data_IF_880477054549
#
_entry.id   IF_880477054549
#
_cell.length_a   1.000
_cell.length_b   1.000
_cell.length_c   1.000
_cell.angle_alpha   90.00
_cell.angle_beta   90.00
_cell.angle_gamma   90.00
#
_symmetry.space_group_name_H-M   'P 1'
#
loop_
_entity.id
_entity.type
_entity.pdbx_description
1 polymer ?
#
# COMPACT_ATOMS: atom_id res chain seq x y z
N UNK A 1 3.24 1.04 11.97
CA UNK A 1 3.49 0.93 13.27
C UNK A 1 3.81 1.98 13.99
N UNK A 2 4.77 2.64 13.61
CA UNK A 2 5.34 3.86 14.17
C UNK A 2 4.64 4.91 14.36
N UNK A 3 3.67 5.83 13.18
CA UNK A 3 3.24 6.68 13.51
C UNK A 3 1.71 6.32 14.05
N UNK A 4 1.56 5.27 14.03
CA UNK A 4 -0.05 5.10 15.05
C UNK A 4 0.67 5.04 16.43
N UNK A 5 1.64 4.49 16.80
CA UNK A 5 2.16 4.22 18.27
C UNK A 5 2.66 5.67 19.09
N UNK A 6 2.75 6.64 17.93
CA UNK A 6 3.44 8.35 18.09
C UNK A 6 2.36 9.09 18.48
N UNK A 7 0.59 8.67 17.74
CA UNK A 7 -0.30 9.34 18.47
C UNK A 7 -0.79 8.94 20.00
N UNK A 8 -0.18 8.02 20.60
CA UNK A 8 -0.32 7.91 21.87
C UNK A 8 0.79 8.13 22.87
N UNK A 9 1.64 8.74 22.05
CA UNK A 9 3.28 9.03 22.66
C UNK A 9 4.62 7.91 22.95
N UNK A 10 4.06 6.95 22.10
CA UNK A 10 4.75 6.13 22.74
C UNK A 10 5.93 6.05 21.02
N UNK A 11 6.55 6.34 21.60
CA UNK A 11 8.45 6.78 20.54
C UNK A 11 9.01 4.51 20.25
N UNK A 12 8.49 4.25 19.12
CA UNK A 12 9.24 3.19 18.56
C UNK A 12 10.95 3.16 18.10
N UNK A 13 11.88 2.30 19.03
CA UNK A 13 13.23 2.53 19.13
C UNK A 13 13.74 1.57 19.23
N UNK A 14 14.78 0.87 18.53
CA UNK A 14 15.32 -0.33 18.30
C UNK A 14 14.69 -1.15 17.43
N UNK A 15 13.98 -1.15 16.81
CA UNK A 15 12.99 -2.16 15.72
C UNK A 15 14.42 -2.86 14.89
N UNK A 16 13.67 -3.56 14.09
CA UNK A 16 13.82 -4.58 13.22
C UNK A 16 13.40 -4.74 12.27
N UNK A 17 12.86 -4.36 11.27
CA UNK A 17 11.84 -4.80 9.61
C UNK A 17 12.23 -5.34 8.79
N UNK A 18 11.06 -7.00 8.84
CA UNK A 18 11.84 -7.89 7.89
C UNK A 18 11.89 -7.37 6.53
N UNK A 19 10.52 -6.86 5.95
CA UNK A 19 10.04 -6.15 4.46
C UNK A 19 11.16 -5.26 4.07
N UNK A 20 11.93 -4.27 4.95
CA UNK A 20 13.19 -3.55 5.06
C UNK A 20 14.71 -4.67 4.28
N UNK A 21 14.29 -5.35 5.76
CA UNK A 21 15.77 -6.97 5.38
C UNK A 21 15.73 -7.45 3.93
N UNK A 22 14.47 -7.61 3.74
CA UNK A 22 14.21 -8.35 2.41
C UNK A 22 14.14 -7.51 0.93
N UNK A 23 14.15 -6.29 1.35
CA UNK A 23 14.29 -5.01 0.39
C UNK A 23 15.88 -5.00 0.14
N UNK A 24 16.42 -5.34 1.23
CA UNK A 24 17.89 -4.47 0.83
C UNK A 24 18.58 -6.27 0.71
N UNK A 25 18.09 -7.29 0.60
CA UNK A 25 19.02 -8.17 0.18
C UNK A 25 18.23 -8.61 -1.43
N UNK A 26 17.32 -7.73 -1.87
CA UNK A 26 16.89 -8.17 -2.95
C UNK A 26 15.61 -7.30 -3.50
N UNK A 27 15.95 -6.27 -4.29
CA UNK A 27 15.07 -4.73 -4.31
C UNK A 27 14.92 -5.02 -5.88
N UNK A 28 14.85 -6.18 -6.35
CA UNK A 28 14.08 -6.64 -7.34
C UNK A 28 13.40 -7.51 -7.48
N UNK A 29 12.97 -7.82 -6.09
CA UNK A 29 11.57 -8.47 -5.91
C UNK A 29 10.02 -7.87 -6.27
N UNK A 30 9.17 -7.90 -6.62
CA UNK A 30 7.89 -7.89 -6.84
C UNK A 30 7.12 -7.34 -5.57
N UNK A 31 7.17 -7.86 -4.10
CA UNK A 31 6.47 -7.58 -2.84
C UNK A 31 7.60 -8.43 -2.01
N UNK A 32 7.32 -7.47 -0.88
CA UNK A 32 8.27 -7.49 0.41
C UNK A 32 7.23 -7.65 1.51
N UNK A 33 6.10 -7.96 1.61
CA UNK A 33 5.07 -7.48 2.51
C UNK A 33 5.04 -9.25 2.97
N UNK A 34 4.56 -9.36 4.37
CA UNK A 34 4.96 -10.74 5.69
C UNK A 34 4.48 -11.50 4.99
N UNK A 35 3.12 -11.86 4.62
CA UNK A 35 2.55 -13.09 4.25
C UNK A 35 3.21 -13.42 2.80
N UNK A 36 3.51 -12.66 1.66
CA UNK A 36 4.52 -13.22 0.33
C UNK A 36 5.53 -13.78 1.12
N UNK A 37 6.87 -12.80 2.08
CA UNK A 37 7.69 -13.69 2.70
C UNK A 37 7.28 -15.02 3.21
N UNK A 38 6.61 -15.02 4.18
CA UNK A 38 6.41 -16.30 4.91
C UNK A 38 6.13 -16.96 3.79
N UNK A 39 4.87 -17.22 2.82
CA UNK A 39 5.18 -17.83 1.73
C UNK A 39 6.27 -18.48 1.18
N UNK A 40 7.29 -17.48 0.18
CA UNK A 40 8.20 -17.65 -0.21
C UNK A 40 9.57 -18.56 0.94
N UNK A 41 9.85 -17.82 2.09
CA UNK A 41 10.71 -17.86 2.67
C UNK A 41 10.50 -19.24 4.00
N UNK A 42 9.26 -19.19 4.31
CA UNK A 42 9.05 -20.28 5.51
C UNK A 42 8.17 -21.31 5.24
N UNK A 43 7.66 -21.65 3.94
CA UNK A 43 6.43 -22.20 3.18
C UNK A 43 5.53 -22.25 3.93
N UNK A 44 4.57 -21.19 4.60
CA UNK A 44 3.58 -20.81 5.36
C UNK A 44 2.53 -20.34 4.41
N UNK A 45 1.43 -20.25 4.68
CA UNK A 45 0.08 -19.63 4.20
C UNK A 45 -0.42 -18.69 5.51
N UNK A 46 -0.05 -17.65 5.78
CA UNK A 46 -0.67 -16.83 6.17
C UNK A 46 -2.31 -16.43 6.52
N UNK A 47 -2.84 -15.71 7.42
CA UNK A 47 -4.24 -15.43 7.28
C UNK A 47 -4.29 -14.74 6.58
N UNK A 48 -5.17 -13.94 6.02
CA UNK A 48 -5.58 -12.81 5.30
C UNK A 48 -6.62 -11.71 5.86
N UNK A 49 -6.22 -10.76 5.35
CA UNK A 49 -6.93 -9.23 6.09
C UNK A 49 -8.17 -9.41 5.88
N UNK A 50 -8.60 -9.82 4.62
CA UNK A 50 -9.83 -10.32 3.92
C UNK A 50 -10.42 -11.45 4.40
N UNK A 51 -10.08 -12.68 5.01
CA UNK A 51 -10.37 -13.94 6.00
C UNK A 51 -10.41 -13.27 7.26
N UNK A 52 -10.32 -12.33 7.48
CA UNK A 52 -10.82 -11.66 9.10
C UNK A 52 -11.72 -10.30 8.98
N UNK A 53 -11.49 -9.69 8.20
CA UNK A 53 -12.92 -8.76 8.04
C UNK A 53 -14.01 -8.77 7.03
N UNK A 54 -13.54 -10.09 6.05
CA UNK A 54 -14.27 -10.11 4.79
C UNK A 54 -13.91 -9.41 3.61
N UNK A 55 -14.98 -9.28 2.53
CA UNK A 55 -14.83 -8.51 1.57
C UNK A 55 -16.17 -8.21 0.93
N UNK A 56 -16.10 -7.12 0.35
CA UNK A 56 -17.14 -6.36 -0.08
C UNK A 56 -18.46 -5.58 0.35
N UNK A 57 -19.49 -5.41 0.16
CA UNK A 57 -20.43 -4.70 0.85
C UNK A 57 -20.83 -5.37 2.48
N UNK A 58 -20.09 -6.60 2.45
CA UNK A 58 -20.44 -7.37 3.92
C UNK A 58 -18.88 -7.27 4.94
N UNK A 59 -17.28 -6.02 4.09
CA UNK A 59 -16.58 -6.15 4.82
C UNK A 59 -16.93 -5.20 6.24
N UNK A 60 -15.82 -5.72 7.48
CA UNK A 60 -16.05 -5.35 8.76
C UNK A 60 -14.98 -4.65 9.06
N UNK A 61 -14.76 -3.24 9.61
CA UNK A 61 -14.07 -2.76 9.73
C UNK A 61 -13.02 -3.75 11.22
N UNK A 62 -11.62 -3.21 11.71
CA UNK A 62 -10.77 -3.72 12.68
C UNK A 62 -11.67 -4.11 13.61
N UNK A 63 -12.05 -3.04 14.70
CA UNK A 63 -12.92 -2.64 15.76
C UNK A 63 -14.34 -3.75 15.77
N UNK A 64 -14.15 -4.17 14.89
CA UNK A 64 -15.88 -4.65 14.80
C UNK A 64 -15.47 -6.28 14.75
N UNK A 65 -14.43 -6.93 14.29
CA UNK A 65 -13.55 -8.20 14.13
C UNK A 65 -13.98 -9.01 15.46
N UNK A 66 -14.15 -10.24 15.97
CA UNK A 66 -14.56 -11.00 17.38
C UNK A 66 -12.86 -11.17 17.61
N UNK A 67 -12.72 -10.62 19.00
CA UNK A 67 -11.35 -10.58 19.60
C UNK A 67 -10.73 -11.76 19.61
N UNK A 68 -11.65 -13.32 19.88
CA UNK A 68 -10.64 -14.05 19.41
C UNK A 68 -10.32 -14.44 17.54
N UNK A 69 -10.81 -13.78 16.51
CA UNK A 69 -9.99 -13.77 15.35
C UNK A 69 -9.20 -12.73 15.10
N UNK A 70 -9.25 -11.62 15.85
CA UNK A 70 -8.02 -10.58 15.91
C UNK A 70 -6.62 -11.27 16.60
N UNK A 71 -7.39 -11.82 17.95
CA UNK A 71 -6.18 -12.44 18.63
C UNK A 71 -5.30 -13.84 17.65
N UNK A 72 -6.07 -14.44 16.84
CA UNK A 72 -5.45 -15.20 16.19
C UNK A 72 -4.43 -14.55 15.07
N UNK A 73 -5.26 -13.45 14.44
CA UNK A 73 -4.17 -12.56 13.56
C UNK A 73 -2.90 -12.04 14.26
N UNK A 74 -3.34 -11.44 15.00
CA UNK A 74 -2.28 -10.42 15.67
C UNK A 74 -1.22 -11.08 16.19
N UNK A 75 -1.14 -12.51 16.97
CA UNK A 75 -0.51 -13.28 16.94
C UNK A 75 0.28 -14.08 16.15
N UNK A 76 -0.26 -14.45 14.67
CA UNK A 76 0.46 -14.63 13.79
C UNK A 76 1.13 -13.97 13.27
N UNK A 77 1.22 -12.63 12.64
CA UNK A 77 1.81 -11.58 12.96
C UNK A 77 2.90 -11.11 13.44
N UNK A 78 2.82 -11.48 14.83
CA UNK A 78 3.95 -11.17 15.59
C UNK A 78 5.07 -12.46 15.41
N UNK A 79 4.10 -13.76 15.64
CA UNK A 79 5.55 -15.32 15.61
C UNK A 79 5.60 -15.67 13.38
N UNK A 80 5.12 -14.85 12.58
CA UNK A 80 6.13 -14.68 11.34
C UNK A 80 7.00 -13.52 11.16
N UNK A 81 6.87 -12.00 12.26
CA UNK A 81 7.92 -11.15 11.72
C UNK A 81 8.91 -11.61 12.72
N UNK A 82 8.69 -12.15 13.74
CA UNK A 82 10.29 -13.17 14.33
C UNK A 82 11.00 -14.08 13.57
N UNK A 83 9.76 -15.07 12.82
CA UNK A 83 10.28 -16.16 12.15
C UNK A 83 11.57 -15.44 10.88
N UNK A 84 10.64 -14.46 9.73
CA UNK A 84 11.27 -13.96 8.90
C UNK A 84 12.83 -13.02 9.44
N UNK A 85 12.97 -12.42 10.79
CA UNK A 85 13.87 -12.13 11.32
C UNK A 85 15.13 -12.81 11.37
N UNK A 86 14.39 -14.26 12.01
CA UNK A 86 15.31 -15.30 12.28
C UNK A 86 16.26 -15.78 10.71
N UNK A 87 15.13 -15.79 9.80
CA UNK A 87 16.04 -16.14 8.59
C UNK A 87 16.90 -15.05 7.77
N UNK A 88 16.39 -13.68 7.85
CA UNK A 88 16.86 -12.43 6.95
C UNK A 88 17.86 -11.99 7.49
N UNK A 89 17.65 -11.81 9.19
CA UNK A 89 18.66 -11.04 9.65
C UNK A 89 20.57 -11.86 9.78
N UNK A 90 20.66 -12.84 9.28
CA UNK A 90 21.60 -13.77 9.23
C UNK A 90 21.73 -13.79 7.65
N UNK A 91 21.65 -13.34 7.25
CA UNK A 91 21.67 -13.24 5.28
C UNK A 91 22.25 -11.79 4.88
N UNK A 92 21.76 -10.65 5.91
CA UNK A 92 22.33 -9.29 5.24
C UNK A 92 23.48 -9.29 5.86
N UNK A 93 24.27 -10.54 7.03
CA UNK A 93 25.54 -10.32 6.90
C UNK A 93 26.58 -11.04 6.21
N UNK A 94 25.87 -12.46 5.49
CA UNK A 94 26.21 -13.14 4.77
C UNK A 94 26.64 -13.04 2.97
N UNK A 95 25.66 -12.15 2.96
CA UNK A 95 25.54 -11.46 1.69
C UNK A 95 26.08 -9.83 1.55
N UNK A 96 26.37 -9.81 2.89
CA UNK A 96 27.39 -8.09 2.65
C UNK A 96 26.57 -7.06 2.45
N UNK A 97 25.39 -6.56 2.88
CA UNK A 97 24.53 -5.57 2.75
C UNK A 97 23.61 -5.09 4.16
N UNK A 98 24.50 -5.96 5.02
CA UNK A 98 23.76 -5.23 6.70
C UNK A 98 24.40 -3.55 6.39
N UNK A 99 25.46 -3.13 6.19
CA UNK A 99 25.62 -1.60 6.48
C UNK A 99 24.34 -1.16 5.37
N UNK A 100 23.89 -1.39 4.48
CA UNK A 100 22.59 -0.78 3.30
C UNK A 100 21.52 -0.87 4.78
N UNK A 101 21.17 -1.82 4.92
CA UNK A 101 19.88 -1.83 6.12
C UNK A 101 20.24 -1.09 7.29
N UNK A 102 21.30 -1.08 7.74
CA UNK A 102 21.90 -0.45 9.34
C UNK A 102 22.00 1.36 8.99
N UNK A 103 22.28 1.49 8.12
CA UNK A 103 22.60 2.73 7.52
C UNK A 103 21.66 3.87 6.76
N UNK A 104 20.79 2.76 5.94
CA UNK A 104 19.97 3.48 5.07
C UNK A 104 18.50 2.98 4.83
N UNK A 105 17.89 2.03 4.91
CA UNK A 105 16.87 1.40 5.36
C UNK A 105 16.05 1.72 6.48
N UNK A 106 17.03 0.90 7.79
CA UNK A 106 16.49 1.06 8.86
C UNK A 106 16.29 2.39 9.00
N UNK A 107 17.35 3.05 8.99
CA UNK A 107 17.10 4.99 9.42
C UNK A 107 15.98 5.51 8.99
N UNK A 108 15.72 5.09 8.14
CA UNK A 108 14.52 6.22 7.27
C UNK A 108 13.31 5.94 7.55
N UNK A 109 12.81 4.97 8.25
CA UNK A 109 11.91 4.47 8.49
C UNK A 109 11.11 5.59 9.79
N UNK A 110 12.01 6.21 10.84
CA UNK A 110 11.44 7.06 11.70
C UNK A 110 11.37 8.69 10.92
N UNK A 111 12.34 8.27 9.76
CA UNK A 111 12.21 9.64 8.83
C UNK A 111 10.81 9.90 8.14
N UNK A 112 10.46 9.17 7.47
CA UNK A 112 9.23 8.72 6.59
C UNK A 112 7.90 8.95 7.81
N UNK A 113 7.84 8.13 8.70
CA UNK A 113 6.81 8.48 10.26
C UNK A 113 6.61 10.18 10.14
N UNK A 114 7.80 10.64 10.45
CA UNK A 114 7.63 12.42 10.72
C UNK A 114 7.22 12.93 10.12
N UNK A 115 7.53 12.57 8.67
CA UNK A 115 6.62 13.25 7.46
C UNK A 115 5.53 13.23 7.46
N UNK A 116 4.49 11.74 7.34
CA UNK A 116 3.56 11.46 7.66
C UNK A 116 2.34 12.18 8.46
N UNK A 117 3.39 12.24 9.75
CA UNK A 117 2.81 12.59 10.80
C UNK A 117 2.53 14.44 10.89
N UNK A 118 3.54 15.47 10.00
CA UNK A 118 3.76 16.19 9.78
C UNK A 118 2.22 16.85 8.57
N UNK A 119 2.77 16.24 7.78
CA UNK A 119 1.74 16.13 6.52
C UNK A 119 1.92 17.41 6.05
N UNK A 120 0.90 16.88 4.50
CA UNK A 120 1.22 18.21 3.08
C UNK A 120 0.12 19.16 3.49
N UNK A 121 0.32 20.45 3.70
CA UNK A 121 -0.80 21.45 3.03
C UNK A 121 -1.28 21.18 2.34
N UNK A 122 -2.64 21.22 2.24
CA UNK A 122 -3.36 21.09 0.66
C UNK A 122 -4.52 22.57 0.96
N UNK A 123 -4.23 23.35 -0.79
CA UNK A 123 -5.51 24.38 -0.51
C UNK A 123 -6.58 23.93 -1.48
N UNK A 124 -7.61 23.83 -0.57
CA UNK A 124 -9.24 23.32 -1.41
C UNK A 124 -9.56 24.09 -2.50
N UNK A 125 -9.34 25.28 -2.11
CA UNK A 125 -9.83 26.24 -2.80
C UNK A 125 -9.07 26.18 -4.36
N UNK A 126 -7.78 26.20 -4.14
CA UNK A 126 -6.87 25.63 -5.55
C UNK A 126 -7.65 24.55 -6.11
N UNK A 127 -7.67 23.07 -5.19
CA UNK A 127 -8.14 21.90 -5.98
C UNK A 127 -9.81 22.02 -6.56
N UNK A 128 -10.68 22.87 -5.96
CA UNK A 128 -11.72 23.15 -5.85
C UNK A 128 -11.90 24.00 -7.40
N UNK A 129 -10.82 25.06 -7.65
CA UNK A 129 -10.92 25.61 -8.69
C UNK A 129 -10.40 24.75 -10.13
N UNK A 130 -9.67 23.57 -9.70
CA UNK A 130 -8.64 22.94 -10.89
C UNK A 130 -10.12 22.16 -11.58
N UNK A 131 -10.65 21.24 -9.88
CA UNK A 131 -12.13 20.11 -10.82
C UNK A 131 -12.62 21.42 -11.46
N UNK A 132 -13.20 22.38 -11.41
CA UNK A 132 -13.78 22.83 -12.09
C UNK A 132 -13.40 23.02 -13.21
N UNK A 133 -12.52 23.73 -13.67
CA UNK A 133 -12.07 23.70 -14.85
C UNK A 133 -11.69 22.26 -15.83
N UNK A 134 -11.18 21.26 -15.08
CA UNK A 134 -11.47 20.21 -15.72
C UNK A 134 -12.96 19.49 -15.99
N UNK A 135 -13.93 19.77 -14.90
CA UNK A 135 -15.24 19.66 -15.33
C UNK A 135 -15.71 20.15 -16.90
N UNK A 136 -15.36 21.74 -16.72
CA UNK A 136 -15.72 22.69 -17.88
C UNK A 136 -15.00 22.11 -19.19
N UNK A 137 -13.34 21.24 -19.12
CA UNK A 137 -12.94 21.41 -20.29
C UNK A 137 -13.93 19.80 -20.91
N UNK A 138 -13.34 18.99 -20.03
CA UNK A 138 -14.45 17.56 -20.06
C UNK A 138 -16.07 17.53 -21.33
N UNK A 139 -16.68 18.40 -20.65
CA UNK A 139 -17.41 18.74 -20.88
C UNK A 139 -17.85 19.18 -22.51
N UNK A 140 -16.87 20.35 -22.70
CA UNK A 140 -16.33 20.91 -24.34
C UNK A 140 -15.85 19.49 -24.77
N UNK A 141 -14.98 18.99 -24.43
CA UNK A 141 -14.66 17.85 -25.28
C UNK A 141 -15.30 17.11 -25.91
N UNK A 142 -16.33 16.20 -24.85
CA UNK A 142 -16.72 15.52 -25.15
C UNK A 142 -17.85 16.00 -26.12
N UNK A 143 -18.72 17.32 -25.99
CA UNK A 143 -19.58 17.58 -26.98
C UNK A 143 -18.44 17.79 -28.38
N UNK A 144 -17.02 18.04 -28.39
CA UNK A 144 -16.48 18.40 -29.56
C UNK A 144 -16.48 16.94 -30.54
N UNK A 145 -16.12 15.88 -29.46
CA UNK A 145 -16.08 14.24 -30.12
C UNK A 145 -17.68 13.83 -30.62
N UNK A 146 -18.26 14.15 -30.09
CA UNK A 146 -19.90 13.77 -30.59
C UNK A 146 -20.27 14.92 -31.97
N UNK A 147 -19.78 15.99 -31.86
CA UNK A 147 -19.94 16.87 -33.07
C UNK A 147 -19.05 16.23 -34.66
N UNK A 148 -17.73 15.85 -33.94
CA UNK A 148 -16.63 14.91 -34.56
C UNK A 148 -17.38 13.68 -35.03
N UNK A 149 -18.04 12.77 -34.44
CA UNK A 149 -18.66 11.83 -34.78
C UNK A 149 -19.84 11.29 -35.55
N UNK A 150 -20.25 12.56 -35.29
CA UNK A 150 -21.93 12.81 -35.92
C UNK A 150 -22.64 11.94 -35.20
N UNK A 151 -22.95 11.24 -34.16
CA UNK A 151 -23.96 10.45 -33.63
C UNK A 151 -23.26 10.64 -31.76
N UNK A 152 -24.41 10.44 -31.24
CA UNK A 152 -24.09 10.29 -29.56
C UNK A 152 -24.10 8.77 -29.49
N UNK A 153 -22.62 9.29 -28.36
CA UNK A 153 -22.56 7.76 -27.93
C UNK A 153 -21.72 7.98 -26.88
N UNK A 154 -21.65 6.68 -25.92
CA UNK A 154 -21.09 6.39 -25.13
C UNK A 154 -19.34 6.94 -24.75
N UNK A 155 -18.58 7.52 -25.02
CA UNK A 155 -17.01 7.88 -24.84
C UNK A 155 -16.38 6.81 -23.85
N UNK A 156 -16.90 6.75 -22.77
CA UNK A 156 -16.11 5.94 -21.84
C UNK A 156 -16.28 4.78 -22.02
N UNK A 157 -17.21 4.02 -23.41
CA UNK A 157 -17.28 2.48 -23.89
C UNK A 157 -16.24 2.11 -24.99
N UNK A 158 -14.77 1.63 -24.43
CA UNK A 158 -14.17 1.19 -25.47
C UNK A 158 -14.78 0.83 -26.14
N UNK A 159 -15.54 -0.01 -26.54
CA UNK A 159 -16.32 -0.87 -27.21
C UNK A 159 -17.17 0.10 -28.85
N UNK A 160 -18.21 1.09 -27.98
CA UNK A 160 -18.50 2.03 -28.96
C UNK A 160 -17.36 3.01 -29.66
N UNK A 161 -16.80 3.54 -28.66
CA UNK A 161 -15.73 4.38 -29.18
C UNK A 161 -14.65 3.31 -30.70
N UNK A 162 -14.51 1.95 -30.48
CA UNK A 162 -13.82 1.09 -31.30
C UNK A 162 -15.06 1.39 -32.62
N UNK A 163 -16.59 1.14 -32.89
CA UNK A 163 -17.13 1.25 -33.64
C UNK A 163 -17.56 2.53 -34.31
N UNK A 164 -17.07 3.76 -33.68
CA UNK A 164 -16.91 5.48 -34.50
C UNK A 164 -15.56 5.23 -35.04
N UNK A 165 -14.47 4.55 -34.38
CA UNK A 165 -13.16 5.07 -34.97
C UNK A 165 -12.91 4.35 -36.27
N UNK A 166 -13.34 2.67 -36.24
CA UNK A 166 -12.60 1.77 -36.64
C UNK A 166 -13.72 1.15 -38.00
N UNK A 167 -15.40 1.35 -37.77
CA UNK A 167 -16.42 1.05 -38.46
C UNK A 167 -16.89 2.05 -39.51
#
# INVERSE_FOLDING_TARGET
VGSALARYGIALTGFDDPCLMSYALDAGRAEHLPEQLAGSLLSYTCLTQKEIMGTGRGAVTVEHVPVARATEFAGEEADIGLRLWLVLKPRLIAEHVDTVYETLERPIAPVLALMEQTGIKVERSALAGLSGRFAQSLARLEDEIRELAGEDFNIGSPKQLGEILFD
#
